data_IF_592721924596
#
_entry.id   IF_592721924596
#
_cell.length_a   1.000
_cell.length_b   1.000
_cell.length_c   1.000
_cell.angle_alpha   90.00
_cell.angle_beta   90.00
_cell.angle_gamma   90.00
#
_symmetry.space_group_name_H-M   'P 1'
#
loop_
_entity.id
_entity.type
_entity.pdbx_description
1 polymer ?
#
# COMPACT_ATOMS: atom_id res chain seq x y z
N UNK A 1 -18.02 -15.84 7.01
CA UNK A 1 -16.85 -15.43 8.09
C UNK A 1 -17.90 -14.30 8.88
N UNK A 2 -17.96 -14.46 10.35
CA UNK A 2 -18.90 -13.14 10.76
C UNK A 2 -17.28 -12.06 11.09
N UNK A 3 -18.75 -11.18 11.41
CA UNK A 3 -17.80 -9.69 11.38
C UNK A 3 -16.47 -9.47 12.21
N UNK A 4 -16.94 -10.20 13.48
CA UNK A 4 -16.14 -10.16 14.58
C UNK A 4 -14.90 -10.55 14.37
N UNK A 5 -15.00 -11.90 13.67
CA UNK A 5 -13.88 -12.81 13.61
C UNK A 5 -12.56 -12.01 12.63
N UNK A 6 -12.47 -11.25 11.70
CA UNK A 6 -12.29 -10.56 10.59
C UNK A 6 -11.13 -9.63 11.75
N UNK A 7 -11.88 -8.98 12.46
CA UNK A 7 -10.85 -7.71 12.95
C UNK A 7 -9.64 -8.03 14.43
N UNK A 8 -9.90 -9.28 14.79
CA UNK A 8 -8.84 -9.89 15.55
C UNK A 8 -7.80 -10.50 14.38
N UNK A 9 -8.12 -10.69 13.33
CA UNK A 9 -6.21 -10.82 12.35
C UNK A 9 -6.32 -9.51 11.62
N UNK A 10 -7.18 -8.71 11.89
CA UNK A 10 -6.57 -7.29 11.77
C UNK A 10 -5.57 -6.61 12.76
N UNK A 11 -5.82 -6.54 13.67
CA UNK A 11 -5.03 -6.44 15.27
C UNK A 11 -4.12 -7.13 15.55
N UNK A 12 -3.98 -8.73 15.14
CA UNK A 12 -3.22 -9.22 15.54
C UNK A 12 -2.01 -9.35 14.37
N UNK A 13 -2.04 -9.10 13.07
CA UNK A 13 -1.31 -8.74 11.83
C UNK A 13 -0.56 -7.57 12.37
N UNK A 14 -1.56 -6.33 12.90
CA UNK A 14 -0.66 -4.74 13.28
C UNK A 14 0.16 -4.94 14.30
N UNK A 15 -0.14 -5.92 15.12
CA UNK A 15 0.62 -6.51 16.60
C UNK A 15 1.68 -7.25 15.75
N UNK A 16 1.91 -8.27 15.29
CA UNK A 16 3.34 -8.35 14.53
C UNK A 16 3.96 -7.68 14.10
N UNK A 17 3.64 -7.14 13.08
CA UNK A 17 3.93 -5.83 12.49
C UNK A 17 4.68 -4.88 13.41
N UNK A 18 4.00 -4.32 14.33
CA UNK A 18 4.69 -3.73 15.12
C UNK A 18 6.10 -3.96 16.12
N UNK A 19 6.15 -5.42 16.19
CA UNK A 19 6.97 -6.25 16.93
C UNK A 19 8.56 -6.68 15.95
N UNK A 20 8.16 -6.49 14.80
CA UNK A 20 9.47 -6.58 13.62
C UNK A 20 9.69 -5.26 13.10
N UNK A 21 9.39 -3.92 13.66
CA UNK A 21 9.62 -3.05 13.40
C UNK A 21 10.47 -2.66 14.52
N UNK A 22 11.39 -1.13 14.00
CA UNK A 22 12.28 -0.48 14.72
C UNK A 22 11.64 0.38 15.42
N UNK A 23 11.37 0.62 17.02
CA UNK A 23 10.68 1.29 18.19
C UNK A 23 10.69 2.52 17.67
N UNK A 24 12.09 3.54 16.54
CA UNK A 24 12.73 4.29 16.61
C UNK A 24 11.18 4.76 14.91
N UNK A 25 10.29 3.93 14.20
CA UNK A 25 9.97 4.11 13.57
C UNK A 25 8.41 4.54 13.76
N UNK A 26 7.91 5.83 12.93
CA UNK A 26 6.75 6.15 13.26
C UNK A 26 5.37 5.58 11.76
N UNK A 27 4.57 4.78 12.05
CA UNK A 27 4.00 4.07 11.67
C UNK A 27 2.64 4.47 11.46
N UNK A 28 2.31 5.02 10.22
CA UNK A 28 0.73 5.69 10.24
C UNK A 28 0.08 4.37 9.81
N UNK A 29 -1.13 3.98 10.21
CA UNK A 29 -2.25 2.84 9.80
C UNK A 29 -3.84 3.75 9.88
N UNK A 30 -4.07 3.68 8.56
CA UNK A 30 -5.50 4.10 8.03
C UNK A 30 -5.98 3.05 8.16
N UNK A 31 -6.79 2.51 9.07
CA UNK A 31 -7.96 1.88 9.33
C UNK A 31 -9.29 2.15 8.63
N UNK A 32 -9.99 1.93 7.90
CA UNK A 32 -11.51 2.34 7.53
C UNK A 32 -12.49 1.49 8.63
N UNK A 33 -12.56 2.15 9.96
CA UNK A 33 -13.65 1.68 10.83
C UNK A 33 -15.48 2.48 10.44
N UNK A 34 -15.11 3.25 9.46
CA UNK A 34 -16.41 3.53 9.07
C UNK A 34 -17.62 3.72 8.16
N UNK A 35 -16.86 2.98 7.05
CA UNK A 35 -17.93 2.70 6.12
C UNK A 35 -17.64 0.74 5.50
N UNK A 36 -18.92 0.29 6.29
CA UNK A 36 -19.20 -1.06 6.29
C UNK A 36 -19.48 -1.03 5.15
N UNK A 37 -19.28 -2.53 4.96
CA UNK A 37 -19.13 -3.72 4.02
C UNK A 37 -18.46 -3.82 2.40
N UNK A 38 -17.17 -4.31 2.69
CA UNK A 38 -16.88 -4.67 1.57
C UNK A 38 -15.18 -4.30 0.85
N UNK A 39 -14.66 -4.64 1.25
CA UNK A 39 -12.49 -4.85 0.72
C UNK A 39 -12.31 -3.21 -0.19
N UNK A 40 -11.62 -2.84 0.82
CA UNK A 40 -10.10 -2.63 0.47
C UNK A 40 -9.23 -1.57 1.75
N UNK A 41 -8.10 -1.90 1.75
CA UNK A 41 -7.48 -1.75 2.90
C UNK A 41 -6.45 -0.52 2.80
N UNK A 42 -6.47 0.25 1.50
CA UNK A 42 -5.65 1.21 1.71
C UNK A 42 -6.81 1.74 0.00
N UNK A 43 -7.44 3.03 0.58
CA UNK A 43 -8.18 4.04 -0.59
C UNK A 43 -7.77 5.31 0.49
N UNK A 44 -6.94 5.46 -0.40
CA UNK A 44 -6.75 7.37 0.20
C UNK A 44 -7.47 8.19 -0.23
N UNK A 45 -8.46 7.79 -1.29
CA UNK A 45 -9.50 8.54 -2.01
C UNK A 45 -10.96 7.59 -1.28
N UNK A 46 -11.11 8.32 0.24
CA UNK A 46 -12.24 7.23 0.86
C UNK A 46 -13.73 7.19 0.10
N UNK A 47 -14.62 6.14 0.17
CA UNK A 47 -15.10 5.81 -0.68
C UNK A 47 -16.71 6.38 0.01
N UNK A 48 -16.46 7.96 0.10
CA UNK A 48 -17.52 8.81 0.35
C UNK A 48 -16.68 10.46 0.79
N UNK A 49 -17.44 11.48 0.40
CA UNK A 49 -16.93 12.71 0.48
C UNK A 49 -16.66 13.19 1.90
N UNK A 50 -17.51 12.49 2.80
CA UNK A 50 -17.28 13.31 4.25
C UNK A 50 -15.84 12.24 4.50
N UNK A 51 -15.51 10.80 4.40
CA UNK A 51 -14.55 10.23 4.88
C UNK A 51 -12.96 10.78 4.05
N UNK A 52 -13.33 11.40 2.71
CA UNK A 52 -12.01 11.66 2.10
C UNK A 52 -11.41 13.33 2.81
N UNK A 53 -12.75 13.78 3.38
CA UNK A 53 -12.66 15.40 4.40
C UNK A 53 -11.89 14.63 5.44
N UNK A 54 -12.04 13.87 6.31
CA UNK A 54 -11.88 13.74 7.68
C UNK A 54 -10.24 12.66 7.83
N UNK A 55 -10.36 11.84 6.39
CA UNK A 55 -9.52 10.95 6.64
C UNK A 55 -8.37 10.74 5.34
N UNK A 56 -8.04 11.94 4.94
CA UNK A 56 -7.01 12.23 3.65
C UNK A 56 -6.04 12.08 4.32
N UNK A 57 -5.03 11.22 3.88
CA UNK A 57 -3.90 11.17 4.35
C UNK A 57 -2.83 12.64 4.60
N UNK A 58 -3.01 13.90 3.86
CA UNK A 58 -2.20 14.70 3.62
C UNK A 58 -2.88 15.70 5.01
N UNK A 59 -3.79 14.93 5.53
CA UNK A 59 -4.44 15.89 7.01
C UNK A 59 -4.45 14.80 8.41
N UNK A 60 -3.72 13.62 7.85
CA UNK A 60 -3.21 12.91 9.36
C UNK A 60 -1.50 13.06 9.30
N UNK A 61 -1.23 13.46 10.30
CA UNK A 61 -0.02 13.76 10.96
C UNK A 61 0.97 12.49 10.72
N UNK A 62 2.03 12.46 10.33
CA UNK A 62 3.00 11.52 10.44
C UNK A 62 2.93 10.85 8.98
N UNK A 63 1.70 11.12 7.91
CA UNK A 63 1.76 11.12 6.49
C UNK A 63 2.05 11.48 5.55
N UNK A 64 2.74 12.61 5.89
CA UNK A 64 3.57 13.51 4.77
C UNK A 64 2.49 14.12 3.77
N UNK A 65 3.45 14.14 2.64
CA UNK A 65 2.28 14.71 1.09
C UNK A 65 1.77 13.43 0.75
N UNK A 66 2.37 12.28 1.17
CA UNK A 66 2.03 10.58 0.52
C UNK A 66 0.28 11.13 0.37
N UNK A 67 -0.13 10.58 -1.46
CA UNK A 67 -1.72 10.32 -1.04
C UNK A 67 -1.91 9.03 -1.16
N UNK A 68 -1.35 8.34 -0.89
CA UNK A 68 -1.49 6.65 -0.38
C UNK A 68 -1.52 5.39 -1.46
N UNK A 69 -1.78 6.12 -2.84
CA UNK A 69 -2.01 5.95 -4.14
C UNK A 69 -0.80 4.39 -4.33
N UNK A 70 0.56 4.27 -3.91
CA UNK A 70 1.29 3.95 -3.86
C UNK A 70 1.28 2.44 -2.83
N UNK A 71 0.33 2.72 -1.90
CA UNK A 71 -0.18 1.56 -0.89
C UNK A 71 -0.97 1.09 -1.20
N UNK A 72 -2.00 1.20 -2.53
CA UNK A 72 -2.98 0.51 -2.99
C UNK A 72 -2.99 -0.16 -3.74
N UNK A 73 -1.63 0.23 -4.52
CA UNK A 73 -1.12 -0.40 -5.98
C UNK A 73 -0.37 -1.88 -5.20
N UNK A 74 0.38 -1.71 -4.13
CA UNK A 74 1.14 -2.58 -3.52
C UNK A 74 0.41 -3.08 -2.82
N UNK A 75 -0.86 -2.67 -2.50
CA UNK A 75 -1.62 -4.12 -1.88
C UNK A 75 -2.62 -4.73 -2.28
N UNK A 76 -3.16 -3.68 -3.89
CA UNK A 76 -3.40 -4.56 -4.97
C UNK A 76 -3.01 -5.94 -5.79
N UNK A 77 -1.54 -5.51 -5.49
CA UNK A 77 -1.04 -7.09 -5.73
C UNK A 77 -0.46 -8.19 -5.24
N UNK A 78 -0.21 -7.64 -3.64
CA UNK A 78 -0.59 -8.65 -2.45
C UNK A 78 -1.33 -9.57 -2.46
N UNK A 79 -2.68 -8.68 -2.47
CA UNK A 79 -3.82 -9.29 -1.98
C UNK A 79 -4.61 -10.86 -2.50
N UNK A 80 -3.72 -11.20 -3.52
CA UNK A 80 -4.21 -12.13 -4.08
C UNK A 80 -3.13 -13.51 -3.26
N UNK A 81 -2.36 -13.05 -2.75
CA UNK A 81 -1.46 -14.26 -1.93
C UNK A 81 -2.63 -14.38 -0.68
N UNK A 82 -2.98 -13.70 0.15
CA UNK A 82 -3.26 -13.26 1.38
C UNK A 82 -4.55 -14.82 2.06
N UNK A 83 -5.37 -14.93 0.95
CA UNK A 83 -5.93 -16.25 1.36
C UNK A 83 -5.73 -17.47 1.52
N UNK A 84 -4.17 -18.20 0.33
CA UNK A 84 -3.68 -19.10 0.25
C UNK A 84 -2.62 -19.23 1.68
N UNK A 85 -1.82 -17.89 1.65
CA UNK A 85 -1.33 -17.71 3.35
C UNK A 85 -1.87 -17.89 4.72
N UNK A 86 -3.30 -17.60 4.90
CA UNK A 86 -4.22 -18.09 5.91
C UNK A 86 -3.88 -19.59 6.29
N UNK A 87 -3.32 -20.65 5.78
CA UNK A 87 -3.28 -21.88 5.89
C UNK A 87 -1.64 -22.51 6.04
N UNK A 88 -0.96 -21.10 5.69
CA UNK A 88 0.83 -21.71 5.66
C UNK A 88 1.25 -21.01 6.78
N UNK A 89 2.27 -21.96 7.06
CA UNK A 89 2.94 -22.00 8.36
C UNK A 89 3.72 -20.17 8.28
N UNK A 90 3.63 -20.16 9.75
CA UNK A 90 4.91 -18.45 9.66
C UNK A 90 6.03 -18.71 8.58
N UNK A 91 7.47 -18.98 8.66
CA UNK A 91 7.90 -19.10 7.92
C UNK A 91 7.99 -18.89 6.19
N UNK A 92 6.75 -19.73 5.81
CA UNK A 92 6.51 -19.91 4.62
C UNK A 92 5.35 -18.53 4.21
N UNK A 93 4.86 -18.03 4.76
CA UNK A 93 4.09 -16.66 4.72
C UNK A 93 5.12 -15.87 4.49
N UNK A 94 6.13 -15.56 5.56
CA UNK A 94 7.33 -14.31 5.83
C UNK A 94 8.53 -14.38 4.30
N UNK A 95 8.15 -16.04 3.73
CA UNK A 95 9.22 -16.27 2.91
C UNK A 95 8.62 -15.91 1.64
N UNK A 96 7.01 -15.86 1.10
CA UNK A 96 6.52 -15.75 0.26
C UNK A 96 5.92 -14.65 0.32
N UNK A 97 5.60 -13.88 1.11
CA UNK A 97 5.72 -12.21 1.20
C UNK A 97 6.74 -11.55 0.54
N UNK A 98 8.13 -11.93 1.31
CA UNK A 98 9.58 -11.61 0.56
C UNK A 98 9.61 -11.16 -0.91
N UNK A 99 9.42 -12.83 -0.91
CA UNK A 99 9.88 -13.23 -2.36
C UNK A 99 8.40 -12.03 -3.29
N UNK A 100 7.70 -12.42 -2.71
CA UNK A 100 6.63 -11.27 -4.08
C UNK A 100 7.05 -9.86 -3.70
N UNK A 101 7.18 -9.51 -2.87
CA UNK A 101 7.76 -7.62 -2.39
C UNK A 101 9.33 -7.62 -3.69
N UNK A 102 9.89 -8.33 -3.14
CA UNK A 102 11.09 -8.57 -4.22
C UNK A 102 10.53 -8.84 -5.72
N UNK A 103 9.85 -8.89 -6.12
CA UNK A 103 9.32 -9.37 -7.24
C UNK A 103 8.63 -7.93 -7.62
N UNK A 104 8.16 -7.44 -7.08
CA UNK A 104 7.65 -6.17 -7.24
C UNK A 104 8.48 -5.24 -7.17
N UNK A 105 8.90 -4.95 -6.36
CA UNK A 105 10.55 -3.86 -6.76
C UNK A 105 10.59 -4.09 -7.83
N UNK A 106 11.70 -5.84 -8.36
CA UNK A 106 12.10 -5.65 -10.11
C UNK A 106 11.51 -4.92 -10.76
N UNK A 107 9.71 -5.33 -11.10
CA UNK A 107 8.76 -5.68 -11.93
C UNK A 107 8.47 -3.50 -11.94
N UNK A 108 8.69 -2.99 -10.59
CA UNK A 108 8.65 -1.21 -10.62
C UNK A 108 9.68 -0.93 -11.34
N UNK A 109 11.07 -0.88 -10.95
CA UNK A 109 12.59 -0.75 -11.90
C UNK A 109 12.18 -0.31 -12.92
N UNK A 110 11.48 -2.21 -13.63
CA UNK A 110 11.78 -1.71 -14.90
C UNK A 110 10.81 -0.84 -15.42
N UNK A 111 9.38 -0.31 -14.99
CA UNK A 111 8.62 0.29 -15.53
C UNK A 111 9.15 1.83 -15.35
N UNK A 112 9.55 2.19 -13.95
CA UNK A 112 10.34 3.65 -13.53
C UNK A 112 11.23 3.94 -14.98
N UNK A 113 12.29 2.93 -15.10
CA UNK A 113 13.26 2.93 -15.84
C UNK A 113 12.75 3.91 -17.67
N UNK A 114 11.18 3.09 -17.81
CA UNK A 114 11.10 3.09 -19.43
C UNK A 114 10.35 4.62 -18.87
N UNK A 115 9.55 4.90 -18.55
CA UNK A 115 9.30 5.77 -17.68
C UNK A 115 9.86 7.23 -17.88
N UNK A 116 10.85 7.20 -16.93
CA UNK A 116 12.12 8.46 -16.95
C UNK A 116 12.80 8.17 -18.70
N UNK A 117 13.07 7.49 -19.47
CA UNK A 117 13.34 7.47 -20.95
C UNK A 117 12.68 8.14 -21.47
N UNK A 118 11.32 8.01 -21.20
CA UNK A 118 9.93 8.59 -22.42
C UNK A 118 9.73 10.56 -21.76
N UNK A 119 9.74 10.45 -20.02
CA UNK A 119 10.03 11.84 -19.95
C UNK A 119 11.22 12.68 -20.32
N UNK A 120 11.94 11.81 -20.42
CA UNK A 120 13.33 12.59 -20.77
C UNK A 120 13.37 13.39 -22.31
N UNK A 121 12.59 11.75 -23.11
CA UNK A 121 13.14 12.42 -24.79
C UNK A 121 11.63 13.77 -24.96
N UNK A 122 10.54 13.37 -24.12
CA UNK A 122 9.69 14.22 -24.20
C UNK A 122 9.88 15.48 -23.21
N UNK A 123 10.62 16.41 -22.63
CA UNK A 123 11.50 16.68 -22.67
C UNK A 123 12.59 17.42 -23.56
N UNK A 124 13.19 16.86 -24.18
CA UNK A 124 13.84 17.08 -25.15
C UNK A 124 13.18 17.45 -26.93
N UNK A 125 12.14 17.10 -26.82
CA UNK A 125 11.13 17.59 -27.76
C UNK A 125 10.96 18.86 -27.63
N UNK A 126 10.52 18.97 -26.55
CA UNK A 126 10.03 20.57 -25.99
C UNK A 126 10.78 21.73 -26.24
N UNK A 127 11.65 21.18 -25.73
CA UNK A 127 12.95 22.24 -25.35
C UNK A 127 13.52 22.57 -27.30
N UNK A 128 13.60 21.31 -28.33
CA UNK A 128 13.90 21.77 -29.61
C UNK A 128 12.89 22.33 -30.38
N UNK A 129 11.54 22.19 -29.67
CA UNK A 129 10.39 23.42 -30.44
C UNK A 129 10.62 24.44 -29.63
N UNK A 130 11.06 24.70 -28.98
CA UNK A 130 11.12 26.23 -28.17
C UNK A 130 12.46 27.09 -28.78
N UNK A 131 13.53 26.51 -29.29
CA UNK A 131 14.15 27.17 -29.80
C UNK A 131 13.62 27.37 -31.03
#
# INVERSE_FOLDING_TARGET
MTVGRAQYYALALIKELFLNLPLSMTVGILYDIGCQLERRLFHAYGHQWPCQLIYHPRKCEGFGLSDGEGCECFWSSIKLIIPSMCVAGFYHHLFTIDTQVKHLEKKSFKVMEKWLQHKWLHCLEKKIGAE
#
